data_IF_673223572042
#
_entry.id   IF_673223572042
#
_cell.length_a   1.000
_cell.length_b   1.000
_cell.length_c   1.000
_cell.angle_alpha   90.00
_cell.angle_beta   90.00
_cell.angle_gamma   90.00
#
_symmetry.space_group_name_H-M   'P 1'
#
loop_
_entity.id
_entity.type
_entity.pdbx_description
1 polymer ?
#
# COMPACT_ATOMS: atom_id res chain seq x y z
N UNK A 1 49.04 -4.00 -0.61
CA UNK A 1 47.84 -3.57 -1.16
C UNK A 1 46.93 -4.47 -0.48
N UNK A 2 45.85 -3.83 0.39
CA UNK A 2 44.65 -4.72 1.17
C UNK A 2 43.43 -4.73 0.14
N UNK A 3 43.30 -5.95 -0.51
CA UNK A 3 42.10 -6.24 -1.08
C UNK A 3 40.88 -5.73 -0.61
N UNK A 4 40.24 -5.21 -0.63
CA UNK A 4 38.62 -4.68 -0.51
C UNK A 4 38.15 -5.86 -0.45
N UNK A 5 37.40 -6.25 0.75
CA UNK A 5 36.37 -7.45 1.00
C UNK A 5 34.94 -6.99 0.17
N UNK A 6 34.45 -7.13 -1.56
CA UNK A 6 33.16 -6.60 -0.96
C UNK A 6 31.95 -7.55 -0.27
N UNK A 7 31.70 -6.97 0.61
CA UNK A 7 30.59 -6.69 1.21
C UNK A 7 29.32 -7.47 0.25
N UNK A 8 28.98 -8.59 0.62
CA UNK A 8 27.68 -9.88 0.05
C UNK A 8 26.57 -8.94 0.24
N UNK A 9 26.06 -8.08 -0.77
CA UNK A 9 24.67 -7.49 -0.22
C UNK A 9 23.57 -8.58 0.17
N UNK A 10 22.99 -8.41 1.00
CA UNK A 10 22.40 -9.48 1.48
C UNK A 10 21.34 -9.89 0.38
N UNK A 11 21.26 -11.09 -0.03
CA UNK A 11 19.92 -11.07 -0.51
C UNK A 11 18.65 -10.88 -1.02
N UNK A 12 18.22 -10.08 -1.42
CA UNK A 12 16.69 -8.96 -0.98
C UNK A 12 15.97 -9.89 -1.51
N UNK A 13 15.04 -10.36 -1.06
CA UNK A 13 13.55 -11.02 -1.17
C UNK A 13 13.23 -10.51 -2.56
N UNK A 14 12.67 -11.37 -4.08
CA UNK A 14 12.72 -11.04 -5.33
C UNK A 14 11.26 -9.90 -4.71
N UNK A 15 10.93 -8.58 -5.33
CA UNK A 15 9.86 -7.63 -5.30
C UNK A 15 9.11 -7.72 -6.59
N UNK A 16 7.50 -8.10 -5.69
CA UNK A 16 6.75 -8.29 -7.56
C UNK A 16 5.53 -7.04 -7.98
N UNK A 17 6.56 -5.92 -8.91
CA UNK A 17 5.31 -5.10 -9.55
C UNK A 17 3.78 -5.04 -9.57
N UNK A 18 2.76 -4.47 -8.62
CA UNK A 18 1.53 -4.34 -9.33
C UNK A 18 0.77 -2.97 -9.18
N UNK A 19 -0.03 -3.24 -9.94
CA UNK A 19 -0.84 -1.62 -10.59
C UNK A 19 -2.65 -1.74 -9.33
N UNK A 20 -2.26 -1.12 -8.26
CA UNK A 20 -3.10 -0.76 -7.89
C UNK A 20 -4.00 0.23 -7.93
N UNK A 21 -5.23 0.57 -8.12
CA UNK A 21 -6.41 0.96 -8.71
C UNK A 21 -6.74 1.46 -6.81
N UNK A 22 -6.64 2.66 -6.36
CA UNK A 22 -7.24 3.35 -4.96
C UNK A 22 -8.26 3.73 -5.28
N UNK A 23 -9.61 2.92 -6.02
CA UNK A 23 -10.95 3.04 -5.88
C UNK A 23 -11.63 3.19 -4.17
N UNK A 24 -10.92 2.43 -3.27
CA UNK A 24 -11.13 2.13 -1.61
C UNK A 24 -11.83 3.06 -1.43
N UNK A 25 -10.61 4.50 -1.77
CA UNK A 25 -10.26 5.56 -0.51
C UNK A 25 -11.81 6.38 -1.15
N UNK A 26 -13.34 6.22 -0.36
CA UNK A 26 -14.17 6.33 -0.69
C UNK A 26 -14.45 8.33 -0.03
N UNK A 27 -13.83 8.80 0.86
CA UNK A 27 -13.11 10.26 1.01
C UNK A 27 -12.94 11.32 -0.02
N UNK A 28 -12.16 10.29 -0.76
CA UNK A 28 -11.31 11.33 -2.20
C UNK A 28 -12.54 10.75 -3.44
N UNK A 29 -13.64 11.89 -3.85
CA UNK A 29 -13.82 11.60 -5.18
C UNK A 29 -13.34 11.52 -6.27
N UNK A 30 -12.15 12.38 -5.78
CA UNK A 30 -11.64 12.36 -6.98
C UNK A 30 -10.75 11.29 -7.73
N UNK A 31 -10.24 10.23 -6.63
CA UNK A 31 -9.72 9.06 -6.99
C UNK A 31 -10.85 8.16 -7.38
N UNK A 32 -12.07 8.49 -7.84
CA UNK A 32 -13.44 7.51 -7.91
C UNK A 32 -13.65 7.88 -9.49
N UNK A 33 -12.07 7.35 -10.17
CA UNK A 33 -12.27 7.68 -11.77
C UNK A 33 -13.54 6.82 -12.45
N UNK A 34 -13.97 6.77 -13.71
CA UNK A 34 -15.33 5.63 -14.29
C UNK A 34 -14.32 5.17 -15.20
N UNK A 35 -13.15 5.63 -15.88
CA UNK A 35 -12.55 4.89 -16.47
C UNK A 35 -11.31 4.47 -16.15
N UNK A 36 -10.70 2.95 -16.38
CA UNK A 36 -9.50 2.02 -15.65
C UNK A 36 -8.43 2.92 -16.32
N UNK A 37 -7.14 2.63 -16.04
CA UNK A 37 -5.98 3.20 -16.47
C UNK A 37 -5.41 2.21 -17.84
N UNK A 38 -5.43 3.12 -18.68
CA UNK A 38 -4.48 2.14 -19.66
C UNK A 38 -3.14 1.85 -19.34
N UNK A 39 -3.21 0.57 -19.00
CA UNK A 39 -1.83 -0.55 -18.75
C UNK A 39 -0.91 -0.83 -19.36
N UNK A 40 0.16 -1.48 -19.32
CA UNK A 40 0.62 -2.58 -20.68
C UNK A 40 0.23 -3.59 -20.27
N UNK A 41 -0.72 -4.50 -19.62
CA UNK A 41 -0.54 -5.66 -19.43
C UNK A 41 0.47 -6.71 -18.97
N UNK A 42 1.85 -5.57 -18.48
CA UNK A 42 3.25 -6.58 -18.17
C UNK A 42 3.02 -6.57 -16.49
N UNK A 43 2.25 -5.90 -15.97
CA UNK A 43 1.72 -6.05 -13.76
C UNK A 43 0.74 -6.48 -13.97
N UNK A 44 -0.01 -7.07 -12.65
CA UNK A 44 -0.87 -7.51 -12.31
C UNK A 44 -1.91 -5.72 -12.03
N UNK A 45 -2.85 -6.31 -12.03
CA UNK A 45 -3.88 -4.81 -11.85
C UNK A 45 -4.85 -5.07 -11.07
N UNK A 46 -5.07 -4.21 -9.67
CA UNK A 46 -6.03 -4.57 -8.79
C UNK A 46 -7.00 -3.71 -8.07
N UNK A 47 -8.26 -3.94 -7.70
CA UNK A 47 -8.93 -2.77 -7.18
C UNK A 47 -9.02 -2.48 -5.45
N UNK A 48 -8.59 -1.65 -5.19
CA UNK A 48 -8.98 -1.47 -3.59
C UNK A 48 -9.73 -2.01 -2.63
N UNK A 49 -11.27 -1.36 -3.55
CA UNK A 49 -12.38 -1.41 -3.48
C UNK A 49 -12.59 -3.11 -3.21
N UNK A 50 -12.06 -4.20 -3.57
CA UNK A 50 -12.82 -4.97 -3.56
C UNK A 50 -12.00 -5.67 -2.69
N UNK A 51 -11.05 -5.11 -1.75
CA UNK A 51 -10.00 -5.92 -0.52
C UNK A 51 -10.84 -5.06 0.53
N UNK A 52 -11.72 -5.41 1.32
CA UNK A 52 -12.27 -4.49 1.94
C UNK A 52 -11.41 -4.26 3.48
N UNK A 53 -10.41 -5.64 3.73
CA UNK A 53 -9.48 -5.66 4.60
C UNK A 53 -8.52 -4.10 4.73
N UNK A 54 -8.50 -3.53 3.99
CA UNK A 54 -7.34 -2.28 3.54
C UNK A 54 -8.29 -1.32 4.23
N UNK A 55 -10.03 -1.36 4.37
CA UNK A 55 -10.69 0.03 4.84
C UNK A 55 -10.67 0.03 6.05
N UNK A 56 -11.29 -1.71 6.19
CA UNK A 56 -10.96 -2.24 7.50
C UNK A 56 -9.58 -1.46 8.92
N UNK A 57 -8.57 -1.99 8.26
CA UNK A 57 -7.33 -1.64 8.78
C UNK A 57 -7.05 0.36 9.01
N UNK A 58 -7.55 0.63 8.07
CA UNK A 58 -7.18 2.28 7.93
C UNK A 58 -8.32 2.92 8.82
N UNK A 59 -9.02 2.54 9.18
CA UNK A 59 -10.67 2.48 10.24
C UNK A 59 -9.97 2.39 11.67
N UNK A 60 -9.50 1.33 11.65
CA UNK A 60 -8.84 0.60 13.09
C UNK A 60 -7.30 1.38 13.59
N UNK A 61 -7.26 2.29 12.35
CA UNK A 61 -5.72 2.70 12.34
C UNK A 61 -5.93 4.37 12.76
N UNK A 62 -7.03 4.45 12.07
CA UNK A 62 -7.71 5.99 12.14
C UNK A 62 -8.34 6.22 13.96
N UNK A 63 -8.71 4.64 14.23
CA UNK A 63 -9.29 5.05 15.68
C UNK A 63 -8.47 5.04 16.80
N UNK A 64 -7.60 4.10 16.92
CA UNK A 64 -6.16 4.17 17.50
C UNK A 64 -5.56 5.84 17.58
N UNK A 65 -5.60 6.27 16.47
CA UNK A 65 -5.42 7.67 17.14
C UNK A 65 -5.97 9.21 17.55
N UNK A 66 -7.55 8.89 17.87
CA UNK A 66 -8.47 9.60 17.82
C UNK A 66 -8.40 9.71 19.46
N UNK A 67 -9.11 10.76 19.75
CA UNK A 67 -9.28 10.97 21.14
C UNK A 67 -10.82 11.19 21.54
N UNK A 68 -11.35 10.19 22.01
CA UNK A 68 -13.02 10.06 22.35
C UNK A 68 -13.56 11.88 23.14
N UNK A 69 -12.53 12.78 23.47
CA UNK A 69 -12.84 13.74 24.33
C UNK A 69 -13.05 14.77 23.26
N UNK A 70 -13.08 14.57 21.75
CA UNK A 70 -13.49 15.55 21.00
C UNK A 70 -14.82 15.30 20.64
N UNK A 71 -15.12 16.07 19.94
CA UNK A 71 -16.19 15.73 18.64
C UNK A 71 -15.84 15.00 17.01
N UNK A 72 -16.42 14.12 17.00
CA UNK A 72 -16.44 13.36 15.66
C UNK A 72 -16.08 14.15 14.90
N UNK A 73 -15.06 13.81 14.17
CA UNK A 73 -14.17 14.41 12.44
C UNK A 73 -15.21 14.12 11.62
N UNK A 74 -15.48 15.70 10.81
CA UNK A 74 -16.37 14.86 9.21
C UNK A 74 -15.72 13.54 8.56
N UNK A 75 -14.27 13.49 8.53
CA UNK A 75 -13.26 12.19 7.82
C UNK A 75 -12.46 11.85 8.73
N UNK A 76 -12.28 10.52 9.53
CA UNK A 76 -11.81 9.43 10.68
C UNK A 76 -10.62 9.00 9.72
N UNK A 77 -10.42 9.01 8.44
CA UNK A 77 -8.88 8.79 7.98
C UNK A 77 -8.50 9.72 6.92
N UNK A 78 -7.26 9.59 6.90
CA UNK A 78 -6.88 10.31 6.21
C UNK A 78 -5.46 9.38 5.46
N UNK A 79 -4.77 10.11 4.62
CA UNK A 79 -4.02 9.20 3.44
C UNK A 79 -3.21 8.35 4.27
N UNK A 80 -2.52 8.94 5.19
CA UNK A 80 -1.34 8.43 5.61
C UNK A 80 -2.07 7.33 6.20
N UNK A 81 -3.24 7.06 6.78
CA UNK A 81 -3.98 5.34 7.38
C UNK A 81 -4.23 4.50 6.40
N UNK A 82 -4.61 5.40 5.01
CA UNK A 82 -4.88 3.85 3.91
C UNK A 82 -3.23 3.58 3.26
N UNK A 83 -2.23 4.56 3.12
CA UNK A 83 -0.73 3.81 2.89
C UNK A 83 -0.17 2.94 4.12
N UNK A 84 -0.42 2.66 5.20
CA UNK A 84 -0.34 2.25 6.72
C UNK A 84 -0.73 0.68 6.48
N UNK A 85 -2.50 0.86 6.17
CA UNK A 85 -3.61 -0.21 5.56
C UNK A 85 -2.91 -0.64 4.81
N UNK A 86 -2.56 -0.34 3.66
CA UNK A 86 -1.97 -0.79 2.30
C UNK A 86 -0.13 -1.51 2.66
N UNK A 87 0.37 -1.09 3.13
CA UNK A 87 1.61 -1.78 3.79
C UNK A 87 0.93 -3.18 4.60
N UNK A 88 0.01 -2.92 5.23
CA UNK A 88 -0.21 -3.90 6.56
C UNK A 88 -0.93 -5.32 5.45
N UNK A 89 -1.79 -5.12 4.75
CA UNK A 89 -2.50 -6.15 4.02
C UNK A 89 -2.55 -6.27 3.12
N UNK A 90 -1.33 -5.77 2.20
CA UNK A 90 -0.61 -5.96 0.56
C UNK A 90 0.49 -6.31 1.06
N UNK A 91 1.45 -6.12 2.50
CA UNK A 91 3.00 -6.55 2.60
C UNK A 91 3.68 -5.49 1.74
N UNK A 92 3.19 -4.43 1.24
CA UNK A 92 4.25 -3.42 0.29
C UNK A 92 5.32 -3.22 1.25
N UNK A 93 6.05 -3.66 0.57
CA UNK A 93 7.41 -3.39 0.51
C UNK A 93 7.95 -1.89 -0.24
N UNK A 94 7.80 -1.80 -1.38
CA UNK A 94 8.00 -0.36 -1.77
C UNK A 94 6.81 0.48 -2.61
N UNK A 95 6.93 1.67 -2.28
CA UNK A 95 6.17 2.49 -3.12
C UNK A 95 6.26 3.42 -4.75
N UNK A 96 6.07 3.30 -5.49
CA UNK A 96 6.38 4.30 -6.64
C UNK A 96 5.79 5.54 -6.24
N UNK A 97 6.44 6.30 -5.67
CA UNK A 97 6.16 7.81 -5.78
C UNK A 97 6.90 8.88 -5.70
N UNK A 98 6.13 10.22 -6.16
CA UNK A 98 7.04 11.65 -6.26
C UNK A 98 8.02 11.83 -4.42
N UNK A 99 9.31 12.42 -4.59
CA UNK A 99 9.48 13.08 -3.77
C UNK A 99 8.72 13.54 -2.61
N UNK A 100 7.78 14.28 -2.55
CA UNK A 100 6.79 14.95 -2.04
C UNK A 100 5.86 14.11 -1.25
N UNK A 101 5.74 13.13 -1.31
CA UNK A 101 5.05 12.06 -0.55
C UNK A 101 6.15 11.09 0.35
N UNK A 102 7.28 11.87 0.82
CA UNK A 102 8.01 11.15 1.36
C UNK A 102 7.53 11.15 3.04
N UNK A 103 7.18 12.43 3.64
CA UNK A 103 6.86 12.82 4.90
C UNK A 103 5.29 11.76 4.93
N UNK A 104 4.31 12.10 4.00
CA UNK A 104 3.11 10.92 4.06
C UNK A 104 3.70 9.81 4.09
N UNK A 105 4.49 8.84 3.53
CA UNK A 105 5.12 7.34 3.40
C UNK A 105 5.62 7.48 4.74
N UNK A 106 6.17 8.57 5.60
CA UNK A 106 7.21 8.07 6.82
C UNK A 106 5.79 8.02 7.59
N UNK A 107 5.02 8.95 7.56
CA UNK A 107 4.12 8.94 8.71
C UNK A 107 3.08 7.86 8.88
N UNK A 108 2.58 6.75 7.56
CA UNK A 108 2.06 6.14 7.15
C UNK A 108 2.84 4.53 7.38
N UNK A 109 4.26 4.28 8.00
CA UNK A 109 5.45 3.74 8.01
C UNK A 109 5.35 3.52 9.85
N UNK A 110 5.03 4.96 10.42
CA UNK A 110 5.11 4.69 11.78
C UNK A 110 4.00 4.22 12.61
N UNK A 111 2.28 4.51 11.59
CA UNK A 111 1.22 4.05 11.90
C UNK A 111 0.98 2.79 12.14
N UNK A 112 1.96 1.99 10.87
CA UNK A 112 1.48 0.83 10.37
C UNK A 112 2.45 0.28 11.81
N UNK A 113 3.55 0.56 11.97
CA UNK A 113 4.54 0.07 13.00
C UNK A 113 3.69 0.32 14.53
N UNK A 114 3.13 0.73 14.89
CA UNK A 114 2.51 0.79 16.13
C UNK A 114 1.30 -0.10 15.94
N UNK A 115 0.17 0.15 14.87
CA UNK A 115 -0.66 -1.02 14.84
C UNK A 115 -0.24 -2.25 14.77
N UNK A 116 1.03 -2.82 14.47
CA UNK A 116 1.47 -4.39 14.42
C UNK A 116 2.22 -4.14 15.61
N UNK A 117 2.73 -3.77 16.39
CA UNK A 117 3.35 -3.88 17.44
C UNK A 117 2.39 -3.76 18.69
N UNK A 118 1.03 -3.00 18.74
CA UNK A 118 0.07 -3.47 20.12
C UNK A 118 -0.24 -4.87 19.48
N UNK A 119 0.06 -5.24 18.46
CA UNK A 119 -0.25 -7.04 18.59
C UNK A 119 0.54 -7.85 18.53
N UNK A 120 1.46 -7.33 18.76
CA UNK A 120 3.13 -8.16 18.79
C UNK A 120 3.40 -8.82 17.77
N UNK A 121 3.28 -8.09 16.29
CA UNK A 121 3.41 -8.58 15.12
C UNK A 121 4.41 -7.76 14.39
N UNK A 122 5.25 -8.29 13.72
CA UNK A 122 6.39 -8.17 13.01
C UNK A 122 6.17 -6.83 12.07
N UNK A 123 7.09 -5.82 12.45
CA UNK A 123 7.02 -5.02 11.24
C UNK A 123 8.29 -4.52 9.92
N UNK A 124 7.85 -4.73 9.11
CA UNK A 124 8.84 -4.04 8.27
C UNK A 124 8.28 -3.13 7.38
N UNK A 125 8.88 -1.69 7.39
CA UNK A 125 9.24 -0.26 6.64
C UNK A 125 8.64 -0.29 5.21
N UNK A 126 7.88 -0.13 4.53
CA UNK A 126 7.56 0.24 3.28
C UNK A 126 8.59 1.61 2.73
N UNK A 127 9.14 0.94 2.02
CA UNK A 127 10.55 2.38 1.46
C UNK A 127 9.79 3.16 0.08
N UNK A 128 10.05 4.35 -0.55
CA UNK A 128 9.50 4.81 -1.23
C UNK A 128 10.73 4.56 -3.02
N UNK A 129 10.14 4.25 -3.90
CA UNK A 129 11.09 4.52 -5.48
C UNK A 129 10.74 5.72 -5.57
N UNK A 130 11.65 6.72 -5.94
CA UNK A 130 11.39 7.63 -6.69
C UNK A 130 11.12 7.48 -8.66
N UNK A 131 9.90 8.29 -8.62
CA UNK A 131 8.52 8.02 -9.86
C UNK A 131 8.84 8.84 -10.62
N UNK A 132 8.92 9.46 -12.09
CA UNK A 132 9.30 10.90 -12.64
C UNK A 132 7.85 10.38 -13.37
N UNK A 133 6.81 9.92 -13.00
CA UNK A 133 5.77 9.91 -13.99
C UNK A 133 4.79 10.98 -14.24
N UNK A 134 5.09 12.08 -14.64
CA UNK A 134 4.18 13.19 -14.61
C UNK A 134 3.02 12.41 -15.97
N UNK A 135 2.13 12.31 -15.62
CA UNK A 135 0.95 12.10 -16.46
C UNK A 135 0.09 10.43 -15.68
N UNK A 136 1.08 10.17 -14.65
CA UNK A 136 0.06 8.86 -14.01
C UNK A 136 -1.15 9.42 -13.34
N UNK A 137 -2.46 8.54 -13.48
CA UNK A 137 -3.87 8.88 -13.23
C UNK A 137 -3.82 8.77 -11.89
N UNK A 138 -4.07 9.94 -11.34
CA UNK A 138 -4.39 10.08 -9.29
C UNK A 138 -4.95 8.67 -9.43
N UNK A 139 -5.49 8.29 -9.10
CA UNK A 139 -6.10 6.92 -9.06
C UNK A 139 -5.63 5.37 -9.00
N UNK A 140 -4.02 5.74 -9.44
CA UNK A 140 -3.19 4.38 -9.60
C UNK A 140 -2.02 4.68 -8.70
N UNK A 141 -1.25 2.95 -8.36
CA UNK A 141 -0.75 3.22 -7.43
C UNK A 141 0.49 2.28 -8.24
N UNK A 142 1.89 2.08 -8.02
CA UNK A 142 2.66 0.99 -8.05
C UNK A 142 3.34 0.56 -7.13
N UNK A 143 3.12 -0.61 -6.79
CA UNK A 143 3.91 -0.60 -5.60
C UNK A 143 4.30 -2.11 -5.83
N UNK A 144 5.43 -2.57 -5.05
CA UNK A 144 6.10 -3.97 -4.86
C UNK A 144 5.91 -4.66 -3.58
N UNK A 145 5.42 -5.80 -3.52
CA UNK A 145 5.53 -7.05 -2.93
C UNK A 145 6.29 -7.85 -2.74
N UNK A 146 6.65 -8.36 -1.70
CA UNK A 146 7.16 -9.84 -1.63
C UNK A 146 6.23 -11.30 -2.18
N UNK A 147 4.72 -10.75 -1.59
CA UNK A 147 4.22 -11.78 -2.31
C UNK A 147 3.61 -12.06 -4.28
N UNK A 148 4.00 -12.91 -4.76
CA UNK A 148 3.38 -12.73 -6.40
C UNK A 148 1.76 -12.61 -5.88
N UNK A 149 1.41 -11.69 -7.03
CA UNK A 149 0.28 -11.91 -7.39
C UNK A 149 0.66 -12.39 -8.91
N UNK A 150 -0.77 -13.47 -9.26
CA UNK A 150 -0.74 -13.67 -10.84
C UNK A 150 -1.33 -12.85 -11.86
N UNK A 151 -0.64 -12.70 -12.83
CA UNK A 151 -1.37 -11.81 -13.72
C UNK A 151 -1.95 -12.70 -14.66
N UNK A 152 -2.96 -11.90 -15.65
CA UNK A 152 -2.95 -12.46 -16.86
C UNK A 152 -4.75 -12.94 -16.99
N UNK A 153 -5.61 -12.50 -16.22
CA UNK A 153 -7.02 -12.76 -16.00
C UNK A 153 -8.12 -11.79 -15.74
N UNK A 154 -7.32 -10.52 -16.13
CA UNK A 154 -7.96 -9.62 -15.81
C UNK A 154 -8.05 -9.01 -14.42
N UNK A 155 -8.52 -7.33 -14.29
CA UNK A 155 -8.26 -7.03 -13.07
C UNK A 155 -9.39 -7.80 -11.54
N UNK A 156 -10.60 -8.11 -12.09
CA UNK A 156 -11.24 -8.88 -10.95
C UNK A 156 -10.79 -10.07 -10.84
N UNK A 157 -10.42 -11.29 -12.01
CA UNK A 157 -9.93 -12.40 -11.66
C UNK A 157 -9.15 -12.31 -10.38
N UNK A 158 -7.80 -11.11 -10.85
CA UNK A 158 -6.24 -11.14 -9.73
C UNK A 158 -6.81 -10.43 -8.63
N UNK A 159 -7.49 -9.64 -8.62
CA UNK A 159 -7.92 -9.63 -7.28
C UNK A 159 -8.52 -10.30 -6.06
N UNK A 160 -9.42 -11.09 -6.57
CA UNK A 160 -9.94 -12.51 -6.38
C UNK A 160 -8.95 -13.27 -5.84
N UNK A 161 -8.02 -13.31 -6.78
CA UNK A 161 -6.86 -14.48 -6.42
C UNK A 161 -6.47 -13.77 -5.31
N UNK A 162 -5.76 -12.53 -5.19
CA UNK A 162 -5.21 -11.75 -4.15
C UNK A 162 -6.03 -11.93 -2.66
N UNK A 163 -7.10 -11.74 -2.89
CA UNK A 163 -8.01 -11.83 -1.68
C UNK A 163 -8.22 -12.92 -0.81
N UNK A 164 -8.27 -14.17 -1.59
CA UNK A 164 -8.44 -15.48 -1.52
C UNK A 164 -6.93 -15.98 -0.55
N UNK A 165 -6.07 -15.59 -0.92
CA UNK A 165 -4.40 -15.70 -0.11
C UNK A 165 -4.33 -14.52 1.31
N UNK A 166 -4.63 -13.68 1.13
CA UNK A 166 -4.63 -12.89 2.12
C UNK A 166 -5.17 -13.08 3.27
N UNK A 167 -4.44 -13.57 4.17
CA UNK A 167 -4.64 -13.69 6.16
C UNK A 167 -4.76 -12.74 6.47
N UNK A 168 -6.30 -12.50 6.78
CA UNK A 168 -6.96 -11.47 7.56
C UNK A 168 -5.92 -10.95 9.16
N UNK A 169 -5.31 -9.82 9.12
CA UNK A 169 -4.33 -10.28 10.58
C UNK A 169 -5.30 -9.50 11.10
N UNK A 170 -6.38 -9.85 12.30
CA UNK A 170 -6.76 -9.63 12.76
C UNK A 170 -6.27 -10.36 14.09
#
# INVERSE_FOLDING_TARGET
MKAATLKTLPQTEPLHCTHLIVDGNSHRADLCQTTLPATTGEHPMISEAMLPQIRTVAMLIAAMRHKFDAPSPDTFTEEADWFAARIIVLGVRRFHLDITLLPMLTTANRRAQAFLQSRGLPFTAAEMRMSLHAGRPANLLIIETASKISSGNGMIADTLALARSLKTPV
#
